data_IF_940285980466
#
_entry.id   IF_940285980466
#
_cell.length_a   1.000
_cell.length_b   1.000
_cell.length_c   1.000
_cell.angle_alpha   90.00
_cell.angle_beta   90.00
_cell.angle_gamma   90.00
#
_symmetry.space_group_name_H-M   'P 1'
#
loop_
_entity.id
_entity.type
_entity.pdbx_description
1 polymer ?
#
# COMPACT_ATOMS: atom_id res chain seq x y z
N UNK A 1 -6.61 0.88 -0.17
CA UNK A 1 -5.87 1.74 -0.07
C UNK A 1 -5.00 2.05 -1.47
N UNK A 2 -4.89 1.82 -1.94
CA UNK A 2 -4.37 1.90 -3.22
C UNK A 2 -5.25 3.11 -4.03
N UNK A 3 -6.37 2.30 -4.25
CA UNK A 3 -7.52 2.88 -4.83
C UNK A 3 -7.94 4.45 -4.20
N UNK A 4 -8.09 4.51 -3.43
CA UNK A 4 -8.28 5.74 -1.95
C UNK A 4 -7.24 6.70 -1.80
N UNK A 5 -6.20 6.35 -1.75
CA UNK A 5 -5.17 7.15 -1.91
C UNK A 5 -5.07 7.85 -3.65
N UNK A 6 -5.30 6.83 -4.78
CA UNK A 6 -5.47 7.89 -5.59
C UNK A 6 -6.54 8.77 -5.69
N UNK A 7 -7.51 8.71 -5.62
CA UNK A 7 -8.48 9.28 -5.65
C UNK A 7 -8.46 10.13 -4.41
N UNK A 8 -7.70 10.88 -3.40
CA UNK A 8 -7.09 11.57 -2.73
C UNK A 8 -6.51 12.04 -3.10
N UNK A 9 -6.00 11.93 -3.62
CA UNK A 9 -4.55 12.95 -4.69
C UNK A 9 -5.46 13.84 -5.70
N UNK A 10 -6.21 12.93 -6.65
CA UNK A 10 -6.80 13.58 -7.50
C UNK A 10 -7.89 14.79 -6.65
N UNK A 11 -8.62 14.35 -6.16
CA UNK A 11 -9.94 15.45 -5.03
C UNK A 11 -8.78 16.51 -4.36
N UNK A 12 -7.69 16.15 -4.07
CA UNK A 12 -6.83 17.13 -3.67
C UNK A 12 -6.13 18.47 -5.15
N UNK A 13 -6.89 18.16 -5.89
CA UNK A 13 -6.46 18.65 -7.28
C UNK A 13 -4.99 18.43 -8.21
N UNK A 14 -3.78 17.57 -7.31
CA UNK A 14 -2.94 17.33 -7.53
C UNK A 14 -2.78 16.34 -8.93
N UNK A 15 -1.68 15.89 -10.12
CA UNK A 15 -1.40 15.26 -10.34
C UNK A 15 -0.71 14.09 -10.04
N UNK A 16 -1.31 12.49 -9.46
CA UNK A 16 -0.41 11.71 -8.91
C UNK A 16 1.12 11.20 -9.48
N UNK A 17 1.07 11.53 -11.09
CA UNK A 17 1.91 11.24 -11.36
C UNK A 17 3.29 12.67 -11.37
N UNK A 18 3.05 13.50 -10.96
CA UNK A 18 3.58 14.58 -10.82
C UNK A 18 4.67 14.24 -9.00
N UNK A 19 3.62 13.72 -8.08
CA UNK A 19 4.54 13.04 -7.07
C UNK A 19 5.25 12.28 -6.96
N UNK A 20 6.17 11.41 -8.34
CA UNK A 20 6.84 10.38 -8.39
C UNK A 20 8.29 10.92 -8.39
N UNK A 21 9.26 10.65 -7.53
CA UNK A 21 10.41 10.71 -7.25
C UNK A 21 10.36 12.24 -6.12
N UNK A 22 9.36 12.30 -5.28
CA UNK A 22 9.31 13.41 -4.58
C UNK A 22 9.98 13.21 -2.89
N UNK A 23 9.67 13.72 -2.13
CA UNK A 23 10.24 13.26 -0.64
C UNK A 23 8.90 12.92 0.40
N UNK A 24 7.93 12.82 -0.27
CA UNK A 24 6.42 12.54 0.48
C UNK A 24 6.64 11.08 1.20
N UNK A 25 6.17 11.52 2.39
CA UNK A 25 5.87 10.12 3.40
C UNK A 25 4.40 9.67 3.43
N UNK A 26 4.62 8.31 3.90
CA UNK A 26 2.93 7.68 3.73
C UNK A 26 3.29 7.05 5.16
N UNK A 27 2.18 6.83 5.67
CA UNK A 27 1.96 6.62 7.40
C UNK A 27 0.64 5.81 6.93
N UNK A 28 0.11 4.62 7.61
CA UNK A 28 -1.03 4.12 7.33
C UNK A 28 -1.34 3.52 9.27
N UNK A 29 -2.19 3.24 9.79
CA UNK A 29 -2.60 3.35 10.64
C UNK A 29 -3.38 1.89 10.60
N UNK A 30 -2.83 0.30 11.11
CA UNK A 30 -3.51 -0.73 10.38
C UNK A 30 -3.49 -1.55 12.01
N UNK A 31 -4.64 -2.40 12.29
CA UNK A 31 -4.33 -2.48 13.65
C UNK A 31 -4.95 -4.58 13.69
N UNK A 32 -5.18 -4.77 12.10
CA UNK A 32 -5.24 -6.33 11.35
C UNK A 32 -4.89 -7.04 10.56
N UNK A 33 -3.85 -8.20 10.65
CA UNK A 33 -3.24 -8.31 9.53
C UNK A 33 -3.72 -9.80 9.25
N UNK A 34 -5.00 -10.05 9.27
CA UNK A 34 -6.01 -11.55 9.35
C UNK A 34 -5.61 -12.39 7.78
N UNK A 35 -5.32 -11.44 6.82
CA UNK A 35 -4.90 -12.11 5.35
C UNK A 35 -3.39 -13.18 5.15
N UNK A 36 -2.74 -12.48 6.42
CA UNK A 36 -1.77 -13.39 6.67
C UNK A 36 -2.06 -14.57 7.59
N UNK A 37 -2.82 -14.28 8.37
CA UNK A 37 -3.38 -15.79 8.66
C UNK A 37 -4.52 -16.57 8.14
N UNK A 38 -5.31 -16.13 6.90
CA UNK A 38 -6.52 -17.02 6.62
C UNK A 38 -6.11 -17.55 5.25
N UNK A 39 -4.81 -16.72 4.62
CA UNK A 39 -4.55 -17.15 3.42
C UNK A 39 -3.28 -18.40 3.58
N UNK A 40 -3.87 -19.87 4.24
CA UNK A 40 -2.78 -20.88 4.90
C UNK A 40 -2.31 -21.68 3.50
N UNK A 41 -3.01 -21.60 2.15
CA UNK A 41 -2.44 -22.52 0.77
C UNK A 41 -1.11 -22.50 0.66
N UNK A 42 -0.19 -23.30 0.61
CA UNK A 42 0.72 -23.27 0.06
C UNK A 42 1.24 -22.64 -1.53
N UNK A 43 0.07 -22.47 -2.35
CA UNK A 43 0.16 -21.75 -3.27
C UNK A 43 0.44 -20.16 -2.86
N UNK A 44 -0.14 -19.48 -1.68
CA UNK A 44 0.74 -18.27 -1.22
C UNK A 44 1.62 -17.81 -0.65
N UNK A 45 2.20 -18.96 -0.20
CA UNK A 45 3.66 -19.04 0.46
C UNK A 45 4.77 -17.73 0.21
N UNK A 46 4.53 -17.66 -1.04
CA UNK A 46 5.88 -16.98 -1.48
C UNK A 46 4.98 -15.26 -1.84
N UNK A 47 3.66 -15.00 -1.59
CA UNK A 47 2.87 -13.85 -1.62
C UNK A 47 2.87 -13.30 -0.21
N UNK A 48 2.73 -14.48 0.88
CA UNK A 48 1.67 -14.11 2.07
C UNK A 48 2.43 -13.21 2.38
N UNK A 49 3.72 -13.20 3.01
CA UNK A 49 4.44 -12.10 3.88
C UNK A 49 3.86 -10.61 3.11
N UNK A 50 4.52 -10.81 1.55
CA UNK A 50 4.16 -9.10 1.11
C UNK A 50 3.16 -9.13 0.99
N UNK A 51 2.01 -9.63 1.44
CA UNK A 51 0.81 -9.62 0.87
C UNK A 51 -0.16 -8.81 1.97
N UNK A 52 0.52 -9.44 2.97
CA UNK A 52 -0.23 -8.88 4.43
C UNK A 52 0.45 -8.20 5.79
N UNK A 53 1.93 -7.87 5.12
CA UNK A 53 2.12 -7.83 6.37
C UNK A 53 1.93 -6.17 6.53
N UNK A 54 1.88 -5.56 7.99
CA UNK A 54 1.13 -4.38 8.22
C UNK A 54 1.72 -3.24 7.57
N UNK A 55 3.47 -3.35 7.62
CA UNK A 55 4.20 -2.53 6.84
C UNK A 55 3.93 -2.44 5.15
N UNK A 56 3.61 -3.44 5.01
CA UNK A 56 3.61 -3.21 3.33
C UNK A 56 2.50 -2.16 3.28
N UNK A 57 0.96 -1.86 4.14
CA UNK A 57 0.29 -1.56 3.65
C UNK A 57 0.95 -0.12 3.27
N UNK A 58 1.77 0.80 3.93
CA UNK A 58 2.05 2.32 3.64
C UNK A 58 3.59 1.95 2.64
N UNK A 59 3.91 1.03 2.87
CA UNK A 59 5.17 0.38 1.66
C UNK A 59 4.78 0.61 0.35
N UNK A 60 3.58 -0.53 -0.02
CA UNK A 60 3.06 -0.19 -1.38
C UNK A 60 2.64 0.59 -2.01
N UNK A 61 2.15 1.73 -0.96
CA UNK A 61 1.47 2.92 -1.17
C UNK A 61 2.56 3.81 -1.67
N UNK A 62 3.93 3.76 -1.00
CA UNK A 62 5.13 4.54 -1.28
C UNK A 62 5.64 4.06 -2.69
N UNK A 63 5.64 2.66 -2.88
CA UNK A 63 5.89 2.30 -3.70
C UNK A 63 5.23 2.42 -5.60
N UNK A 64 3.81 2.02 -5.35
CA UNK A 64 3.16 2.49 -6.61
C UNK A 64 3.12 3.53 -6.93
N UNK A 65 3.10 4.67 -6.17
CA UNK A 65 3.00 6.40 -6.14
C UNK A 65 4.41 6.79 -6.81
N UNK A 66 5.41 6.10 -6.20
CA UNK A 66 6.84 6.69 -6.48
C UNK A 66 7.34 7.67 -5.57
N UNK A 67 6.61 7.76 -4.57
CA UNK A 67 6.89 8.62 -3.85
C UNK A 67 8.43 8.83 -3.27
#
# INVERSE_FOLDING_TARGET
LLETTWEAIERAGMDPVSLRGSRTGVFAGVMYSDYGSILTDEQYEGYRGNGSAGSIASGRVAYTFGF
#
